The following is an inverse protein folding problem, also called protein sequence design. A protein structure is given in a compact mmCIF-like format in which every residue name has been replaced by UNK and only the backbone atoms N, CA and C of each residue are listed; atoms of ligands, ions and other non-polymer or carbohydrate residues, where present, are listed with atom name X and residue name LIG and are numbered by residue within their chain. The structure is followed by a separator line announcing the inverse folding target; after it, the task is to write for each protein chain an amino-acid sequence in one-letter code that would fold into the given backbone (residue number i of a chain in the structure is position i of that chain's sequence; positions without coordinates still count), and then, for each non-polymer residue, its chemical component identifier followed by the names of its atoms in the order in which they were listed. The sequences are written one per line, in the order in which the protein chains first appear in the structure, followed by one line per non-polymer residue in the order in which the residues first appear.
data_IF_215940854015
#
_entry.id   IF_215940854015
#
_cell.length_a   1.000
_cell.length_b   1.000
_cell.length_c   1.000
_cell.angle_alpha   90.00
_cell.angle_beta   90.00
_cell.angle_gamma   90.00
#
_symmetry.space_group_name_H-M   'P 1'
#
loop_
_entity.id
_entity.type
_entity.pdbx_description
1 polymer ?
#
# COMPACT_ATOMS: atom_id res chain seq x y z
N UNK A 1 9.33 7.07 28.70
CA UNK A 1 10.52 6.08 28.43
C UNK A 1 10.73 5.40 27.44
N UNK A 2 11.61 4.58 27.35
CA UNK A 2 12.12 4.52 25.93
C UNK A 2 13.10 2.68 26.69
N UNK A 3 12.24 1.61 25.70
CA UNK A 3 12.96 0.61 26.26
C UNK A 3 14.19 -0.04 25.34
N UNK A 4 15.08 -0.75 25.56
CA UNK A 4 16.14 -1.83 24.51
C UNK A 4 15.78 -1.81 23.56
N UNK A 5 15.65 -1.95 22.08
CA UNK A 5 15.93 -2.79 21.54
C UNK A 5 15.56 -4.20 21.26
N UNK A 6 14.38 -4.90 21.53
CA UNK A 6 14.21 -6.30 21.33
C UNK A 6 14.13 -7.23 20.08
N UNK A 7 15.36 -8.07 20.05
CA UNK A 7 15.53 -8.85 18.68
C UNK A 7 15.27 -9.99 18.92
N UNK A 8 13.98 -10.50 19.10
CA UNK A 8 12.93 -11.87 19.56
C UNK A 8 13.19 -12.64 18.13
N UNK A 9 13.15 -14.18 18.38
CA UNK A 9 13.11 -15.41 17.16
C UNK A 9 11.98 -15.43 17.68
N UNK A 10 11.43 -16.22 18.68
CA UNK A 10 10.27 -16.81 19.18
C UNK A 10 8.65 -15.41 19.38
N UNK A 11 8.01 -16.23 19.42
CA UNK A 11 6.58 -15.64 19.54
C UNK A 11 6.58 -15.45 21.04
N UNK A 12 6.68 -14.21 21.39
CA UNK A 12 6.65 -13.38 22.61
C UNK A 12 5.79 -12.73 23.03
N UNK A 13 5.31 -12.05 24.48
CA UNK A 13 3.89 -11.58 25.15
C UNK A 13 5.36 -10.13 25.61
N UNK A 14 5.12 -9.02 25.60
CA UNK A 14 5.29 -8.18 26.42
C UNK A 14 4.01 -7.37 27.14
N UNK A 15 4.15 -7.03 28.48
CA UNK A 15 3.19 -6.86 29.22
C UNK A 15 3.66 -5.97 30.10
N UNK A 16 2.66 -4.65 30.37
CA UNK A 16 2.86 -4.11 31.77
C UNK A 16 1.39 -3.70 32.40
N UNK A 17 1.72 -2.53 33.61
CA UNK A 17 0.86 -2.12 33.68
C UNK A 17 0.62 -0.95 34.44
N UNK A 18 -0.46 0.25 34.14
CA UNK A 18 -0.11 1.77 33.89
C UNK A 18 -1.42 1.88 34.86
N UNK A 19 -1.21 2.95 35.66
CA UNK A 19 -1.70 3.97 36.39
C UNK A 19 -2.35 5.19 36.27
N UNK A 20 -3.34 5.48 36.09
CA UNK A 20 -3.75 7.17 36.30
C UNK A 20 -4.66 7.65 37.45
N UNK A 21 -4.21 8.34 38.58
CA UNK A 21 -4.96 9.16 39.46
C UNK A 21 -4.33 10.49 39.54
N UNK A 22 -5.66 11.17 39.77
CA UNK A 22 -5.84 12.55 40.30
C UNK A 22 -6.06 13.25 38.82
N UNK A 23 -6.63 15.30 38.92
CA UNK A 23 -7.33 15.83 38.21
C UNK A 23 -9.14 15.88 38.59
N UNK A 24 -9.34 16.89 38.51
CA UNK A 24 -10.69 17.76 39.13
C UNK A 24 -11.52 17.26 38.26
N UNK A 25 -12.90 16.45 38.55
CA UNK A 25 -14.04 16.11 38.24
C UNK A 25 -14.38 14.47 37.85
N UNK A 26 -12.61 13.67 37.67
CA UNK A 26 -12.01 12.43 36.86
C UNK A 26 -11.43 13.16 35.96
N UNK A 27 -11.57 13.74 35.51
CA UNK A 27 -10.28 14.21 34.26
C UNK A 27 -8.98 13.39 34.54
N UNK A 28 -8.49 13.15 33.97
CA UNK A 28 -7.49 12.47 33.65
C UNK A 28 -6.13 13.51 33.63
N UNK A 29 -5.22 12.98 34.52
CA UNK A 29 -4.23 13.98 34.18
C UNK A 29 -2.68 14.20 33.32
N UNK A 30 -2.78 12.84 32.39
CA UNK A 30 -2.35 12.75 31.10
C UNK A 30 -2.78 11.39 30.91
N UNK A 31 -2.42 11.56 28.93
CA UNK A 31 -2.73 10.50 28.53
C UNK A 31 -1.32 9.89 28.35
N UNK A 32 -1.68 8.41 28.49
CA UNK A 32 -0.19 7.02 28.09
C UNK A 32 -0.29 7.16 26.40
N UNK A 33 0.40 7.48 25.65
CA UNK A 33 1.20 7.36 24.15
C UNK A 33 1.66 6.03 24.15
N UNK A 34 1.92 4.59 23.36
CA UNK A 34 2.57 3.84 23.59
C UNK A 34 2.94 3.72 22.29
N UNK A 35 4.29 3.61 21.46
CA UNK A 35 4.96 3.37 20.38
C UNK A 35 5.79 2.28 20.31
N UNK A 36 5.41 1.40 19.04
CA UNK A 36 6.39 0.62 18.65
C UNK A 36 6.82 0.81 17.30
N UNK A 37 7.99 1.02 17.48
CA UNK A 37 9.43 1.49 15.46
C UNK A 37 9.94 0.41 15.47
N UNK A 38 10.02 -0.13 14.68
CA UNK A 38 11.11 -1.09 13.80
C UNK A 38 12.19 -0.23 13.42
N UNK A 39 13.45 -1.06 13.40
CA UNK A 39 14.44 -1.07 12.92
C UNK A 39 15.07 0.23 12.92
N UNK A 40 15.04 1.27 13.75
CA UNK A 40 15.27 2.54 14.15
C UNK A 40 13.98 3.21 13.28
N UNK A 41 13.61 3.09 12.52
CA UNK A 41 12.47 4.48 12.05
C UNK A 41 11.73 5.29 12.79
N UNK A 42 11.53 6.15 12.15
CA UNK A 42 10.48 7.24 12.45
C UNK A 42 9.65 6.60 13.51
N UNK A 43 9.63 7.52 14.83
CA UNK A 43 8.35 7.63 15.69
C UNK A 43 6.97 7.65 14.46
N UNK A 44 6.01 6.42 14.75
CA UNK A 44 5.08 6.25 13.59
C UNK A 44 4.06 6.81 14.63
N UNK A 45 2.54 6.34 14.10
CA UNK A 45 1.21 6.51 15.36
C UNK A 45 1.24 5.77 16.45
N UNK A 46 0.51 5.77 17.37
CA UNK A 46 0.50 5.79 18.74
C UNK A 46 -0.16 4.41 18.67
N UNK A 47 0.26 2.78 19.08
CA UNK A 47 -0.52 1.47 19.14
C UNK A 47 -1.98 1.49 19.79
N UNK A 48 -1.19 2.19 21.34
CA UNK A 48 -2.32 2.42 22.35
C UNK A 48 -2.26 4.24 22.67
N UNK A 49 -3.13 4.13 22.92
CA UNK A 49 -3.59 6.12 23.56
C UNK A 49 -4.64 6.35 24.73
N UNK A 50 -4.25 5.72 25.99
CA UNK A 50 -5.29 5.83 27.13
C UNK A 50 -5.61 7.64 27.14
N UNK A 51 -6.77 7.65 26.26
CA UNK A 51 -7.59 8.59 26.34
C UNK A 51 -9.06 7.71 27.28
N UNK A 52 -9.11 9.03 28.14
CA UNK A 52 -10.62 8.65 29.09
C UNK A 52 -10.63 9.08 31.10
N UNK A 53 -11.30 8.62 31.31
CA UNK A 53 -11.56 9.55 32.70
C UNK A 53 -10.22 8.16 33.18
N UNK A 54 -10.04 9.21 34.59
CA UNK A 54 -8.86 8.60 35.71
C UNK A 54 -9.45 7.46 36.02
N UNK A 55 -8.96 6.13 36.32
CA UNK A 55 -9.36 4.49 36.73
C UNK A 55 -8.32 4.61 37.54
N UNK A 56 -8.74 4.65 39.31
CA UNK A 56 -7.99 4.58 39.98
C UNK A 56 -7.61 3.10 40.72
N UNK A 57 -7.39 2.27 39.40
CA UNK A 57 -7.18 1.59 39.22
C UNK A 57 -5.81 0.89 38.14
N UNK A 58 -5.06 -0.31 38.84
CA UNK A 58 -4.34 -0.28 38.35
C UNK A 58 -4.58 -1.02 36.71
N UNK A 59 -4.70 -0.47 35.35
CA UNK A 59 -4.62 -1.33 34.24
C UNK A 59 -4.01 -2.17 33.47
N UNK A 60 -3.64 -3.89 33.83
CA UNK A 60 -2.88 -4.53 32.63
C UNK A 60 -3.19 -4.35 31.37
N UNK A 61 -1.59 -4.39 30.91
CA UNK A 61 -1.85 -4.15 29.46
C UNK A 61 -1.01 -5.35 28.53
N UNK A 62 -1.39 -5.90 27.52
CA UNK A 62 -0.29 -6.69 26.37
C UNK A 62 0.16 -6.32 25.47
N UNK A 63 1.13 -6.41 24.50
CA UNK A 63 1.48 -5.97 23.21
C UNK A 63 2.18 -7.22 22.73
N UNK A 64 1.24 -7.61 21.59
CA UNK A 64 1.51 -9.08 20.61
C UNK A 64 2.17 -7.87 19.64
N UNK A 65 3.78 -7.95 19.87
CA UNK A 65 4.45 -7.43 18.54
C UNK A 65 5.19 -8.47 17.73
N UNK A 66 4.78 -8.15 16.13
CA UNK A 66 5.04 -9.47 15.27
C UNK A 66 6.31 -8.85 14.40
N UNK A 67 7.33 -8.64 14.96
CA UNK A 67 8.59 -7.88 14.42
C UNK A 67 9.94 -8.96 15.48
N UNK A 68 10.06 -9.72 14.49
CA UNK A 68 11.41 -11.09 15.14
C UNK A 68 12.75 -10.36 14.04
N UNK A 69 13.89 -10.86 14.55
CA UNK A 69 15.03 -10.89 14.00
C UNK A 69 14.93 -11.74 12.58
N UNK A 70 15.58 -10.76 11.89
CA UNK A 70 17.02 -10.09 11.64
C UNK A 70 16.67 -8.36 12.00
N UNK A 71 15.20 -8.38 12.00
CA UNK A 71 14.71 -6.80 12.37
C UNK A 71 14.40 -7.14 13.93
N UNK A 72 14.40 -5.66 14.45
CA UNK A 72 14.22 -5.19 15.94
C UNK A 72 12.90 -4.00 15.90
N UNK A 73 12.68 -3.96 16.81
CA UNK A 73 11.34 -3.31 17.22
C UNK A 73 11.64 -2.46 19.02
N UNK A 74 11.47 -1.11 19.38
CA UNK A 74 11.53 -0.51 20.26
C UNK A 74 9.88 -0.45 20.98
N UNK A 75 10.22 -0.08 22.31
CA UNK A 75 8.59 0.67 22.78
C UNK A 75 9.21 2.11 23.25
N UNK A 76 8.34 2.75 23.24
CA UNK A 76 8.24 4.17 23.77
C UNK A 76 7.13 4.70 24.52
N UNK A 77 6.92 4.59 25.96
CA UNK A 77 6.11 5.08 26.49
C UNK A 77 5.92 6.87 26.63
N UNK A 78 5.35 7.44 26.21
CA UNK A 78 5.33 8.90 26.27
C UNK A 78 4.19 8.87 27.10
N UNK A 79 4.26 10.22 27.75
CA UNK A 79 2.93 10.55 28.91
C UNK A 79 2.78 12.19 28.26
N UNK A 80 1.82 12.37 27.92
CA UNK A 80 1.09 13.72 27.48
C UNK A 80 0.17 14.48 28.61
N UNK A 81 0.73 15.28 29.37
CA UNK A 81 -0.16 16.08 30.49
C UNK A 81 -1.25 17.17 29.77
N UNK A 82 -2.01 16.53 30.29
CA UNK A 82 -3.78 17.43 29.98
C UNK A 82 -3.82 18.38 31.06
N UNK A 83 -2.26 19.13 31.77
CA UNK A 83 -1.98 20.49 32.52
C UNK A 83 -3.43 19.77 34.00
N UNK A 84 -3.55 18.51 34.49
CA UNK A 84 -4.01 18.74 35.65
C UNK A 84 -3.50 17.81 36.76
N UNK A 85 -3.61 18.43 37.99
CA UNK A 85 -2.40 17.47 38.64
C UNK A 85 -3.24 16.54 38.95
N UNK A 86 -1.74 15.19 38.86
CA UNK A 86 -2.16 14.00 39.17
C UNK A 86 -0.93 12.96 38.66
N UNK A 87 -1.06 11.99 38.40
CA UNK A 87 -0.24 10.51 38.25
C UNK A 87 -0.44 9.96 37.21
N UNK A 88 0.33 9.98 36.49
CA UNK A 88 0.53 8.12 35.83
C UNK A 88 1.75 7.45 35.96
N UNK A 89 1.97 6.55 36.71
CA UNK A 89 2.69 5.27 36.97
C UNK A 89 2.95 4.06 35.72
N UNK A 90 3.93 3.33 35.42
CA UNK A 90 3.82 2.45 34.79
C UNK A 90 4.95 1.74 35.47
N UNK A 91 4.92 -0.12 35.86
CA UNK A 91 5.57 -0.87 36.16
C UNK A 91 5.26 -1.81 35.51
N UNK A 92 6.31 -2.93 36.14
CA UNK A 92 5.89 -4.57 35.39
C UNK A 92 5.61 -5.25 33.95
N UNK A 93 6.99 -3.93 33.80
CA UNK A 93 7.53 -4.19 32.05
C UNK A 93 8.06 -5.60 32.17
N UNK A 94 7.44 -6.81 31.74
CA UNK A 94 7.70 -7.99 31.50
C UNK A 94 7.55 -8.46 30.28
N UNK A 95 8.65 -8.89 29.53
CA UNK A 95 8.38 -9.97 28.20
C UNK A 95 9.30 -11.23 28.71
N UNK A 96 7.45 -12.07 27.81
CA UNK A 96 7.56 -13.47 28.44
C UNK A 96 7.98 -14.07 26.70
N UNK A 97 8.20 -15.54 26.60
CA UNK A 97 8.94 -16.20 25.21
C UNK A 97 7.36 -17.16 25.12
N UNK A 98 6.38 -16.80 25.54
CA UNK A 98 5.16 -17.19 24.63
C UNK A 98 3.92 -16.10 23.74
N UNK A 99 2.72 -16.77 23.57
CA UNK A 99 2.09 -15.88 22.78
C UNK A 99 1.10 -15.03 23.84
N UNK A 100 0.81 -14.10 23.33
CA UNK A 100 0.19 -13.33 24.59
C UNK A 100 -1.70 -14.16 25.03
N UNK A 101 -2.02 -13.64 26.11
CA UNK A 101 -2.92 -14.81 26.94
C UNK A 101 -4.51 -14.15 25.94
N UNK A 102 -4.78 -12.87 26.00
CA UNK A 102 -5.77 -12.20 25.52
C UNK A 102 -5.66 -10.86 24.25
N UNK A 103 -4.20 -10.96 23.92
CA UNK A 103 -4.23 -9.98 23.16
C UNK A 103 -3.93 -10.86 21.31
N UNK A 104 -4.32 -11.45 20.44
CA UNK A 104 -4.28 -12.21 19.10
C UNK A 104 -2.80 -11.46 18.67
N UNK A 105 -2.17 -12.37 17.80
CA UNK A 105 -0.94 -12.23 17.33
C UNK A 105 -0.95 -11.68 15.93
N UNK A 106 -1.16 -10.80 15.50
CA UNK A 106 -0.92 -10.61 13.77
C UNK A 106 0.33 -11.10 12.73
N UNK A 107 0.17 -11.74 12.37
CA UNK A 107 1.11 -12.52 11.19
C UNK A 107 1.86 -11.18 10.43
N UNK A 108 3.13 -12.04 9.95
CA UNK A 108 3.66 -10.60 9.02
C UNK A 108 2.95 -10.08 7.77
N UNK A 109 2.75 -9.09 7.36
CA UNK A 109 2.10 -8.56 6.41
C UNK A 109 2.66 -8.64 5.26
N UNK A 110 2.40 -8.85 4.05
CA UNK A 110 3.09 -8.55 2.77
C UNK A 110 3.10 -7.64 2.09
N UNK A 111 4.19 -7.46 1.65
CA UNK A 111 4.15 -5.83 0.74
C UNK A 111 3.52 -6.59 -1.07
N UNK A 112 2.62 -5.12 -0.74
CA UNK A 112 1.58 -4.99 -2.21
C UNK A 112 2.41 -4.04 -3.39
N UNK A 113 2.45 -4.55 -4.45
CA UNK A 113 2.61 -3.63 -5.65
C UNK A 113 1.19 -3.13 -6.23
N UNK A 114 0.74 -1.81 -6.71
CA UNK A 114 -0.52 -2.02 -7.56
C UNK A 114 0.10 -0.57 -8.46
N UNK A 115 -0.85 -0.58 -9.79
CA UNK A 115 -0.64 0.24 -10.77
C UNK A 115 -1.47 1.10 -9.64
N UNK A 116 -1.37 3.09 -10.38
CA UNK A 116 -1.60 4.05 -9.75
C UNK A 116 -3.30 3.99 -10.02
N UNK A 117 -3.94 4.31 -9.47
CA UNK A 117 -5.61 4.54 -9.71
C UNK A 117 -6.40 3.01 -9.21
N UNK A 118 -5.81 2.02 -9.14
CA UNK A 118 -6.08 0.60 -8.64
C UNK A 118 -5.90 0.49 -6.90
N UNK A 119 -6.89 -0.62 -6.15
CA UNK A 119 -6.90 -0.44 -5.19
C UNK A 119 -6.03 -1.41 -4.71
N UNK A 120 -5.47 -1.28 -3.62
CA UNK A 120 -4.18 -1.93 -3.53
C UNK A 120 -4.68 -2.34 -1.74
N UNK A 121 -5.10 -3.96 -1.35
CA UNK A 121 -5.50 -4.57 -0.65
C UNK A 121 -4.83 -5.42 0.15
N UNK A 122 -4.40 -5.35 1.81
CA UNK A 122 -3.78 -5.82 2.20
C UNK A 122 -4.47 -7.05 3.18
N UNK A 123 -4.19 -7.81 3.48
CA UNK A 123 -4.54 -9.45 3.91
C UNK A 123 -4.24 -8.98 5.61
N UNK A 124 -4.40 -8.77 6.29
CA UNK A 124 -4.02 -9.04 7.95
C UNK A 124 -4.40 -10.31 8.34
N UNK A 125 -3.58 -11.18 8.74
CA UNK A 125 -4.01 -12.32 9.71
C UNK A 125 -3.93 -13.17 10.87
N UNK A 126 -4.51 -12.85 12.08
CA UNK A 126 -4.63 -12.78 12.68
C UNK A 126 -4.93 -14.28 13.61
N UNK A 127 -3.90 -14.16 14.34
CA UNK A 127 -4.13 -15.95 15.61
C UNK A 127 -4.16 -15.21 17.27
N UNK A 128 -5.44 -16.02 17.42
CA UNK A 128 -6.21 -15.87 18.86
C UNK A 128 -8.06 -15.39 18.35
N UNK A 129 -8.27 -15.51 19.71
CA UNK A 129 -9.69 -15.33 19.85
C UNK A 129 -10.11 -13.59 19.73
N UNK A 130 -10.60 -13.52 18.72
CA UNK A 130 -11.39 -11.84 18.09
C UNK A 130 -12.89 -12.00 18.97
N UNK A 131 -12.22 -10.68 20.19
CA UNK A 131 -13.63 -10.03 20.12
C UNK A 131 -14.05 -9.49 18.91
N UNK A 132 -15.55 -9.71 18.51
CA UNK A 132 -16.57 -9.46 17.33
C UNK A 132 -15.36 -8.05 16.65
N UNK A 133 -14.97 -7.97 15.85
CA UNK A 133 -13.91 -7.20 15.00
C UNK A 133 -15.35 -7.16 13.99
N UNK A 134 -15.46 -5.56 12.93
CA UNK A 134 -15.93 -5.55 11.68
C UNK A 134 -15.25 -6.13 10.74
N UNK A 135 -15.31 -7.05 9.80
CA UNK A 135 -15.14 -7.76 8.56
C UNK A 135 -13.70 -8.05 8.46
N UNK A 136 -14.02 -9.15 9.69
CA UNK A 136 -12.99 -10.55 9.95
C UNK A 136 -14.34 -11.43 9.14
N UNK A 137 -12.97 -12.25 8.20
CA UNK A 137 -13.77 -13.69 7.38
C UNK A 137 -12.77 -14.36 8.06
N UNK A 138 -13.41 -16.04 8.67
CA UNK A 138 -12.55 -16.43 9.68
C UNK A 138 -11.72 -17.63 8.67
N UNK A 139 -11.02 -18.20 8.86
CA UNK A 139 -10.18 -18.90 7.86
C UNK A 139 -10.40 -20.43 8.61
N UNK A 140 -9.97 -20.48 9.82
CA UNK A 140 -10.19 -21.27 11.07
C UNK A 140 -10.65 -21.24 12.30
N UNK A 141 -10.82 -22.14 13.51
CA UNK A 141 -11.63 -21.52 14.64
C UNK A 141 -10.34 -20.89 15.69
N UNK A 142 -9.30 -20.18 14.80
CA UNK A 142 -7.95 -19.44 15.79
C UNK A 142 -7.75 -18.58 14.98
N UNK A 143 -8.08 -18.88 14.18
CA UNK A 143 -7.56 -17.86 12.49
C UNK A 143 -8.39 -16.82 11.55
N UNK A 144 -8.13 -15.78 11.98
CA UNK A 144 -9.08 -14.68 11.36
C UNK A 144 -8.02 -13.79 10.72
N UNK A 145 -8.85 -13.54 9.33
CA UNK A 145 -8.15 -12.48 8.24
C UNK A 145 -8.84 -11.39 8.07
N UNK A 146 -8.61 -9.97 8.30
CA UNK A 146 -9.03 -8.87 8.18
C UNK A 146 -8.27 -8.78 6.41
N UNK A 147 -9.20 -8.14 5.94
CA UNK A 147 -8.43 -6.64 5.10
C UNK A 147 -8.65 -5.45 5.10
N UNK A 148 -7.65 -4.53 4.45
CA UNK A 148 -8.04 -3.25 4.65
C UNK A 148 -7.32 -2.94 3.13
N UNK A 149 -8.08 -1.62 2.68
CA UNK A 149 -7.74 -1.53 1.17
C UNK A 149 -7.31 0.36 1.15
N UNK A 150 -6.26 0.25 0.56
CA UNK A 150 -6.55 1.64 -0.31
C UNK A 150 -6.85 1.97 -1.70
N UNK A 151 -7.90 2.25 -1.45
CA UNK A 151 -8.77 2.90 -3.09
C UNK A 151 -8.31 3.88 -3.62
N UNK A 152 -8.26 3.96 -5.00
CA UNK A 152 -7.82 4.83 -6.06
C UNK A 152 -5.96 5.22 -6.08
N UNK A 153 -4.86 4.50 -5.42
CA UNK A 153 -3.72 4.57 -5.30
C UNK A 153 -3.25 5.99 -6.05
N UNK A 154 -2.65 6.71 -5.47
CA UNK A 154 -1.52 7.22 -5.92
C UNK A 154 -0.16 7.12 -5.74
N UNK A 155 0.78 7.93 -6.63
CA UNK A 155 2.22 7.73 -5.88
C UNK A 155 2.42 8.44 -4.55
N UNK A 156 1.58 9.11 -3.96
CA UNK A 156 2.01 9.70 -2.65
C UNK A 156 1.52 8.51 -1.43
N UNK A 157 0.14 7.73 -2.05
CA UNK A 157 0.04 6.41 -1.18
C UNK A 157 1.01 5.47 -0.82
N UNK A 158 2.21 5.83 -1.86
CA UNK A 158 3.44 4.30 -1.70
C UNK A 158 4.00 5.11 -0.05
N UNK A 159 4.04 3.63 0.72
CA UNK A 159 4.68 4.00 1.83
C UNK A 159 4.45 2.64 2.78
N UNK A 160 5.21 2.57 4.34
CA UNK A 160 4.80 1.17 5.03
C UNK A 160 4.01 1.43 5.68
N UNK A 161 2.75 0.28 5.76
CA UNK A 161 1.44 -0.04 6.30
C UNK A 161 2.10 -1.37 7.41
N UNK A 162 0.96 -1.12 8.47
CA UNK A 162 1.09 -2.23 9.18
C UNK A 162 -0.16 -3.04 10.19
N UNK A 163 -0.39 -4.06 10.39
CA UNK A 163 -2.04 -4.19 10.51
C UNK A 163 -1.75 -3.76 12.23
N UNK A 164 -2.80 -3.37 13.03
CA UNK A 164 -2.95 -3.23 14.11
C UNK A 164 -4.11 -3.71 14.63
N UNK A 165 -4.31 -4.78 15.68
CA UNK A 165 -4.95 -5.25 15.98
C UNK A 165 -5.37 -4.76 17.59
N UNK A 166 -6.57 -4.51 18.19
CA UNK A 166 -7.23 -3.74 19.41
C UNK A 166 -7.83 -5.38 20.09
N UNK A 167 -7.39 -4.86 21.42
CA UNK A 167 -8.77 -6.58 22.29
C UNK A 167 -8.47 -5.37 23.38
N UNK A 168 -9.41 -5.66 24.08
CA UNK A 168 -9.70 -5.62 25.97
C UNK A 168 -8.42 -5.39 26.80
N UNK A 169 -7.51 -6.36 26.68
CA UNK A 169 -6.24 -6.59 27.09
C UNK A 169 -5.42 -5.67 27.02
N UNK A 170 -5.19 -5.53 25.39
CA UNK A 170 -4.14 -5.25 24.98
C UNK A 170 -4.23 -4.76 23.31
N UNK A 171 -3.28 -4.57 22.33
CA UNK A 171 -2.78 -4.30 20.82
C UNK A 171 -1.47 -5.19 20.54
N UNK A 172 -2.21 -5.42 19.66
CA UNK A 172 -1.71 -6.76 18.36
C UNK A 172 -0.91 -5.71 17.48
N UNK A 173 0.17 -5.88 16.42
CA UNK A 173 0.96 -5.19 15.86
C UNK A 173 1.70 -6.06 14.80
N UNK A 174 1.40 -6.37 13.53
CA UNK A 174 2.80 -6.48 12.66
C UNK A 174 3.78 -5.85 12.12
N UNK A 175 4.49 -6.40 11.93
CA UNK A 175 5.81 -6.11 10.94
C UNK A 175 5.05 -4.91 9.56
N UNK A 176 6.01 -3.89 9.45
CA UNK A 176 5.46 -3.20 8.22
C UNK A 176 5.39 -4.13 7.02
N UNK A 177 5.10 -3.87 6.16
CA UNK A 177 4.86 -4.00 4.98
C UNK A 177 4.67 -2.73 3.57
N UNK A 178 5.32 -3.13 2.64
CA UNK A 178 5.28 -2.01 1.73
C UNK A 178 4.36 -2.05 0.72
N UNK A 179 3.67 -0.84 0.49
CA UNK A 179 2.76 -0.67 -0.91
C UNK A 179 3.83 0.54 -1.72
N UNK A 180 3.95 -0.54 -3.10
CA UNK A 180 4.53 0.53 -3.86
C UNK A 180 3.64 0.63 -4.96
N UNK A 181 3.26 1.80 -5.42
CA UNK A 181 2.38 2.27 -6.40
C UNK A 181 3.44 2.67 -7.73
N UNK A 182 3.01 2.14 -8.13
CA UNK A 182 3.88 2.26 -9.78
C UNK A 182 2.68 2.87 -10.89
N UNK A 183 3.23 3.96 -11.43
CA UNK A 183 2.68 4.82 -12.46
C UNK A 183 2.61 3.53 -13.92
N UNK A 184 1.07 3.51 -14.35
CA UNK A 184 1.27 3.54 -15.87
C UNK A 184 2.60 3.85 -16.87
N UNK A 185 3.12 3.46 -17.65
CA UNK A 185 3.70 4.14 -18.76
C UNK A 185 3.48 4.51 -19.90
N UNK A 186 4.08 5.74 -20.42
CA UNK A 186 3.32 6.63 -21.41
C UNK A 186 4.21 6.63 -22.29
N UNK A 187 4.29 6.76 -23.69
CA UNK A 187 5.56 7.23 -24.28
C UNK A 187 5.63 8.98 -24.23
N UNK A 188 6.60 8.83 -24.56
CA UNK A 188 7.34 10.52 -24.25
C UNK A 188 7.29 11.17 -25.88
N UNK A 189 7.22 10.73 -27.14
CA UNK A 189 7.24 10.94 -28.57
C UNK A 189 6.56 10.17 -29.02
N UNK A 190 5.44 11.16 -29.80
CA UNK A 190 4.68 9.82 -31.24
C UNK A 190 5.74 9.12 -32.00
N UNK A 191 5.09 7.90 -32.58
CA UNK A 191 5.53 6.88 -33.32
C UNK A 191 6.14 7.55 -34.80
N UNK A 192 7.25 7.57 -35.20
CA UNK A 192 7.72 7.72 -36.45
C UNK A 192 7.35 7.20 -37.94
N UNK A 193 6.95 7.43 -38.98
CA UNK A 193 6.46 7.50 -39.68
C UNK A 193 7.41 6.98 -40.97
N UNK A 194 7.86 5.67 -41.28
CA UNK A 194 8.67 4.82 -42.32
C UNK A 194 8.39 4.80 -43.72
N UNK A 195 6.85 4.65 -43.96
CA UNK A 195 7.05 4.45 -45.30
C UNK A 195 5.12 4.48 -45.68
N UNK A 196 4.60 5.29 -46.54
CA UNK A 196 3.25 5.41 -46.86
C UNK A 196 3.03 4.59 -48.33
N UNK A 197 2.03 3.96 -48.39
CA UNK A 197 1.26 3.94 -49.38
C UNK A 197 -0.20 3.80 -49.51
N UNK A 198 -1.00 3.83 -50.75
CA UNK A 198 -2.57 4.30 -50.57
C UNK A 198 -3.26 3.29 -49.50
N UNK A 199 -2.79 1.95 -48.70
CA UNK A 199 -3.59 1.72 -48.30
C UNK A 199 -2.83 0.88 -46.61
N UNK A 200 -1.84 1.12 -46.46
CA UNK A 200 -1.03 1.50 -45.53
C UNK A 200 -0.03 2.25 -45.18
N UNK A 201 0.36 1.95 -43.70
CA UNK A 201 1.16 3.19 -43.19
C UNK A 201 1.99 1.73 -42.77
N UNK A 202 3.55 2.55 -42.68
CA UNK A 202 4.74 2.09 -41.82
C UNK A 202 4.88 3.10 -40.67
N UNK A 203 5.16 2.10 -39.40
CA UNK A 203 5.33 2.57 -38.51
C UNK A 203 7.04 2.26 -37.63
N UNK A 204 7.60 3.35 -36.92
CA UNK A 204 8.61 2.90 -35.92
C UNK A 204 7.89 3.35 -34.42
N UNK A 205 7.82 2.06 -33.79
CA UNK A 205 7.15 2.35 -32.35
C UNK A 205 8.91 3.48 -31.62
N UNK A 206 7.99 4.27 -31.04
CA UNK A 206 8.79 5.01 -30.05
C UNK A 206 8.70 4.44 -28.51
N UNK A 207 9.04 3.63 -28.26
CA UNK A 207 8.46 2.69 -26.79
C UNK A 207 9.64 2.65 -26.04
N UNK A 208 10.76 3.44 -25.85
CA UNK A 208 11.82 3.02 -25.34
C UNK A 208 12.33 4.11 -24.49
N UNK A 209 11.41 5.02 -24.44
CA UNK A 209 11.19 6.41 -23.92
C UNK A 209 10.21 6.83 -23.01
N UNK A 210 9.58 6.47 -21.83
CA UNK A 210 8.26 6.67 -21.42
C UNK A 210 8.38 7.81 -20.05
N UNK A 211 7.36 7.96 -19.56
CA UNK A 211 6.80 8.16 -18.48
C UNK A 211 6.48 6.92 -18.11
N UNK A 212 6.42 7.42 -16.43
CA UNK A 212 5.80 6.29 -15.98
C UNK A 212 6.81 5.05 -15.27
N UNK A 213 6.20 4.17 -14.69
CA UNK A 213 7.35 2.87 -14.69
C UNK A 213 7.17 2.01 -15.47
N UNK A 214 8.16 1.27 -15.44
CA UNK A 214 8.41 0.20 -16.19
C UNK A 214 8.40 -1.65 -15.14
N UNK A 215 8.47 -2.45 -15.48
CA UNK A 215 8.85 -2.90 -16.96
C UNK A 215 7.55 -2.94 -17.62
N UNK A 216 7.75 -2.75 -19.01
CA UNK A 216 7.05 -3.02 -20.19
C UNK A 216 6.63 -4.34 -20.84
N UNK A 217 5.40 -5.28 -20.64
CA UNK A 217 5.20 -6.64 -21.12
C UNK A 217 4.39 -6.32 -22.31
N UNK A 218 3.51 -5.58 -22.09
CA UNK A 218 2.83 -5.45 -23.71
C UNK A 218 3.00 -4.15 -24.61
N UNK A 219 2.57 -3.88 -25.52
CA UNK A 219 2.74 -3.34 -26.42
C UNK A 219 1.32 -2.67 -27.38
N UNK A 220 0.84 -2.03 -27.71
CA UNK A 220 -0.41 -1.85 -28.72
C UNK A 220 -0.46 -0.44 -29.63
N UNK A 221 -1.04 -0.76 -30.96
CA UNK A 221 -0.54 0.50 -31.77
C UNK A 221 -2.81 0.90 -31.47
N UNK A 222 -2.77 1.60 -31.66
CA UNK A 222 -4.21 2.49 -31.51
C UNK A 222 -4.14 3.20 -32.79
N UNK A 223 -5.08 3.38 -33.97
CA UNK A 223 -4.95 3.85 -35.01
C UNK A 223 -6.83 4.14 -34.94
N UNK A 224 -6.72 5.66 -35.44
CA UNK A 224 -8.55 6.29 -35.98
C UNK A 224 -8.12 7.22 -36.79
N UNK A 225 -9.02 7.05 -37.87
CA UNK A 225 -9.50 8.11 -38.70
C UNK A 225 -9.56 9.51 -38.12
N UNK A 226 -9.33 10.88 -38.78
CA UNK A 226 -9.40 12.22 -37.95
C UNK A 226 -10.99 12.65 -37.95
N UNK A 227 -11.86 12.08 -38.66
CA UNK A 227 -13.47 11.91 -38.34
C UNK A 227 -14.03 10.87 -37.24
N UNK A 228 -13.19 10.42 -37.47
CA UNK A 228 -13.22 9.32 -36.12
C UNK A 228 -14.52 7.92 -35.88
N UNK A 229 -14.64 7.87 -37.28
CA UNK A 229 -15.24 6.17 -37.80
C UNK A 229 -14.77 5.29 -37.73
N UNK A 230 -13.34 4.74 -37.50
CA UNK A 230 -13.02 3.94 -37.44
C UNK A 230 -12.10 4.27 -36.36
N UNK A 231 -11.70 3.89 -34.73
CA UNK A 231 -10.97 3.20 -33.75
C UNK A 231 -10.39 1.64 -34.01
N UNK A 232 -9.08 1.03 -34.23
CA UNK A 232 -9.05 0.03 -34.45
C UNK A 232 -7.82 0.09 -33.42
N UNK A 233 -6.94 -1.19 -32.65
CA UNK A 233 -6.10 -1.54 -31.74
C UNK A 233 -5.49 -2.77 -31.81
N UNK A 234 -4.22 -2.57 -32.65
CA UNK A 234 -3.22 -3.79 -32.32
C UNK A 234 -2.14 -4.27 -31.71
N UNK A 235 -2.11 -5.56 -31.35
CA UNK A 235 -0.68 -5.63 -30.52
C UNK A 235 0.41 -5.94 -31.25
N UNK A 236 1.46 -5.67 -30.87
CA UNK A 236 2.90 -5.47 -31.53
C UNK A 236 4.08 -5.73 -30.87
N UNK A 237 4.39 -6.92 -31.51
CA UNK A 237 5.86 -7.29 -30.68
C UNK A 237 7.56 -6.96 -31.01
N UNK A 238 6.89 -6.24 -32.40
CA UNK A 238 8.34 -5.58 -33.11
C UNK A 238 8.10 -4.20 -33.13
N UNK A 239 9.60 -3.79 -32.99
CA UNK A 239 9.47 -2.15 -32.64
C UNK A 239 9.28 -1.23 -34.05
N UNK A 240 8.95 -2.25 -35.03
CA UNK A 240 8.39 -1.36 -36.71
C UNK A 240 6.99 -2.47 -37.01
N UNK A 241 5.76 -1.95 -37.06
CA UNK A 241 4.83 -1.95 -37.50
C UNK A 241 4.12 -1.79 -38.67
N UNK A 242 2.97 -2.58 -39.35
CA UNK A 242 2.31 -2.16 -40.95
C UNK A 242 0.85 -2.07 -39.90
N UNK A 243 0.35 -0.95 -40.34
CA UNK A 243 -0.99 -0.62 -40.13
C UNK A 243 -1.36 -1.07 -41.82
N UNK A 244 -1.98 -1.89 -41.99
CA UNK A 244 -3.19 -1.90 -43.82
C UNK A 244 -4.40 -2.17 -43.34
N UNK A 245 -4.79 -2.53 -44.68
CA UNK A 245 -5.70 -2.31 -45.20
C UNK A 245 -7.06 -0.86 -44.71
N UNK A 246 -5.96 0.09 -44.82
CA UNK A 246 -6.52 1.36 -44.66
C UNK A 246 -7.15 1.88 -45.73
N UNK A 247 -8.07 3.10 -45.93
CA UNK A 247 -8.57 3.56 -46.93
C UNK A 247 -7.63 4.51 -47.43
N UNK A 248 -7.43 4.77 -49.04
CA UNK A 248 -6.97 5.75 -49.84
C UNK A 248 -7.50 7.31 -49.16
N UNK A 249 -6.05 8.41 -49.17
CA UNK A 249 -6.46 9.85 -49.38
C UNK A 249 -7.44 9.86 -48.05
N UNK A 250 -6.85 9.40 -46.97
CA UNK A 250 -7.84 9.25 -45.98
C UNK A 250 -6.79 9.51 -44.77
N UNK A 251 -6.78 10.72 -43.50
CA UNK A 251 -5.84 11.02 -42.41
C UNK A 251 -6.11 10.15 -41.63
N UNK A 252 -5.15 9.85 -40.55
CA UNK A 252 -5.24 8.68 -39.60
C UNK A 252 -4.71 9.73 -38.34
N UNK A 253 -4.63 9.27 -37.36
CA UNK A 253 -3.97 9.44 -35.71
C UNK A 253 -3.35 7.87 -35.57
N UNK A 254 -2.09 8.02 -35.37
CA UNK A 254 -1.71 6.88 -34.62
C UNK A 254 -0.88 6.66 -33.13
N UNK A 255 -1.48 6.44 -32.65
CA UNK A 255 -1.14 6.76 -31.05
C UNK A 255 -0.23 4.54 -30.61
N UNK A 256 0.38 5.11 -29.44
CA UNK A 256 1.21 3.89 -28.84
C UNK A 256 0.81 3.46 -27.81
N UNK A 257 0.06 2.43 -27.06
CA UNK A 257 -0.16 2.37 -25.95
C UNK A 257 0.77 0.85 -25.31
N UNK A 258 1.34 1.38 -24.00
CA UNK A 258 1.91 0.88 -23.46
C UNK A 258 1.38 0.13 -22.05
N UNK A 259 1.75 -1.28 -21.81
CA UNK A 259 1.19 -1.93 -20.61
C UNK A 259 2.54 -2.42 -20.12
N UNK A 260 2.04 -1.82 -18.49
CA UNK A 260 2.81 -3.13 -17.11
C UNK A 260 2.10 -4.07 -16.69
N UNK A 261 3.02 -4.50 -16.09
CA UNK A 261 2.45 -5.83 -15.07
C UNK A 261 1.43 -5.56 -14.13
N UNK A 262 0.43 -5.81 -13.97
CA UNK A 262 -0.76 -5.92 -12.99
C UNK A 262 -1.72 -5.35 -13.81
N UNK A 263 -3.26 -4.88 -12.97
CA UNK A 263 -4.41 -4.78 -13.37
C UNK A 263 -4.27 -3.36 -13.16
N UNK A 264 -5.01 -2.26 -14.13
CA UNK A 264 -4.75 -0.88 -14.90
C UNK A 264 -3.13 -0.57 -15.32
N UNK A 265 -2.33 -1.74 -15.58
CA UNK A 265 -0.86 -1.48 -16.18
C UNK A 265 -0.99 -0.90 -17.33
N UNK A 266 -2.00 -0.66 -18.36
CA UNK A 266 -1.96 -0.25 -19.53
C UNK A 266 -1.82 1.38 -19.32
N UNK A 267 -1.08 2.19 -19.75
CA UNK A 267 -0.96 3.51 -19.43
C UNK A 267 -1.79 4.37 -20.46
N UNK A 268 -2.10 5.83 -20.32
CA UNK A 268 -2.56 6.66 -21.45
C UNK A 268 -1.54 6.27 -22.57
N UNK A 269 -2.86 6.69 -24.16
CA UNK A 269 -2.13 6.85 -25.35
C UNK A 269 -1.00 8.16 -25.11
N UNK A 270 0.14 7.33 -25.71
CA UNK A 270 1.41 8.38 -25.99
C UNK A 270 0.61 9.79 -27.41
N UNK A 271 1.61 10.42 -27.63
CA UNK A 271 1.33 11.21 -28.77
C UNK A 271 1.13 11.08 -29.64
N UNK A 272 -0.15 11.58 -30.84
CA UNK A 272 -0.28 10.82 -31.90
C UNK A 272 0.66 11.31 -32.85
N UNK A 273 1.19 10.40 -34.14
CA UNK A 273 1.72 10.52 -34.99
C UNK A 273 0.36 10.84 -36.28
N UNK A 274 0.21 11.80 -37.15
CA UNK A 274 -0.44 12.22 -37.93
C UNK A 274 -0.26 12.10 -39.16
N UNK A 275 -0.36 11.25 -39.74
CA UNK A 275 -0.38 10.44 -41.50
C UNK A 275 -1.24 10.57 -42.47
N UNK A 276 -1.53 10.56 -43.52
CA UNK A 276 -2.66 10.73 -44.66
C UNK A 276 -1.94 9.61 -45.82
N UNK A 277 -2.47 8.31 -46.10
CA UNK A 277 -2.16 7.54 -47.01
C UNK A 277 -2.02 8.18 -48.05
N UNK A 278 -1.94 7.48 -49.40
CA UNK A 278 -1.69 7.75 -50.85
C UNK A 278 -3.03 7.69 -51.18
N UNK A 279 -2.97 8.46 -52.65
CA UNK A 279 -4.33 8.29 -53.70
C UNK A 279 -4.23 7.06 -54.11
N UNK A 280 -5.63 6.10 -54.57
CA UNK A 280 -5.79 5.15 -54.75
C UNK A 280 -4.83 5.32 -56.55
N UNK A 281 -4.01 4.13 -57.03
CA UNK A 281 -3.33 4.40 -58.08
C UNK A 281 -1.95 5.16 -58.43
N UNK A 282 -0.68 5.91 -57.09
CA UNK A 282 0.27 6.08 -57.48
C UNK A 282 1.32 4.44 -56.67
#
# INVERSE_FOLDING_TARGET
LLLPPLRENDTHCLSFQFYQAGGREGAAPATLNVYVTENNSPLGVPVINSSGPAYHIWKGVELAVSTFWPNHYQVLFEAVSTGQRGVLAIRDITLQGHQCMSTPHPLHLKAVEVNAGQTASFQCTVNGHLPTAMETRPVNPRRYVASFDVKNTTKGDSGRYRCIVQSDRGVGVSSYADLTVKQPPVPIAPPQLTAVGATYLWIQLNANSINGDGPIVDREVEYRTTAGMLIDTTPVDKPTHKIGHLDPDTEYEISVLLTRPLEGGTGNPGPPLRARTKCAGE
#
